data_IF_363552481386
#
_entry.id   IF_363552481386
#
_cell.length_a   1.000
_cell.length_b   1.000
_cell.length_c   1.000
_cell.angle_alpha   90.00
_cell.angle_beta   90.00
_cell.angle_gamma   90.00
#
_symmetry.space_group_name_H-M   'P 1'
#
loop_
_entity.id
_entity.type
_entity.pdbx_description
1 polymer ?
#
# COMPACT_ATOMS: atom_id res chain seq x y z
N UNK A 1 -32.98 7.27 -10.21
CA UNK A 1 -32.39 8.34 -10.94
C UNK A 1 -31.90 9.13 -11.91
N UNK A 2 -32.31 9.77 -12.74
CA UNK A 2 -31.41 10.45 -14.06
C UNK A 2 -30.04 10.78 -13.91
N UNK A 3 -29.11 10.44 -14.28
CA UNK A 3 -27.71 10.14 -13.53
C UNK A 3 -27.12 11.61 -14.01
N UNK A 4 -28.22 12.91 -14.67
CA UNK A 4 -27.52 13.91 -14.67
C UNK A 4 -27.87 15.04 -13.89
N UNK A 5 -28.29 14.54 -12.86
CA UNK A 5 -28.18 15.19 -11.05
C UNK A 5 -27.04 15.49 -10.12
N UNK A 6 -25.89 14.14 -10.61
CA UNK A 6 -24.55 14.76 -9.58
C UNK A 6 -24.57 15.90 -9.17
N UNK A 7 -24.42 16.74 -9.94
CA UNK A 7 -24.29 18.30 -9.35
C UNK A 7 -24.85 18.52 -8.39
N UNK A 8 -26.20 18.48 -8.38
CA UNK A 8 -27.05 18.74 -7.16
C UNK A 8 -27.12 18.24 -5.92
N UNK A 9 -26.36 16.47 -6.01
CA UNK A 9 -26.31 15.52 -4.92
C UNK A 9 -25.13 16.40 -4.02
N UNK A 10 -23.98 17.01 -4.91
CA UNK A 10 -22.62 17.35 -3.72
C UNK A 10 -22.01 18.28 -4.80
N UNK A 11 -22.10 19.56 -4.62
CA UNK A 11 -21.58 20.95 -5.11
C UNK A 11 -20.41 20.41 -5.86
N UNK A 12 -19.91 21.40 -6.85
CA UNK A 12 -18.37 21.16 -7.71
C UNK A 12 -17.45 21.65 -7.20
N UNK A 13 -17.51 22.26 -6.43
CA UNK A 13 -16.29 22.64 -5.27
C UNK A 13 -15.93 21.49 -4.20
N UNK A 14 -16.75 20.85 -3.72
CA UNK A 14 -16.78 20.02 -2.78
C UNK A 14 -16.55 18.82 -3.54
N UNK A 15 -16.86 18.19 -4.47
CA UNK A 15 -16.56 17.22 -5.29
C UNK A 15 -14.78 17.41 -6.01
N UNK A 16 -13.92 18.43 -6.51
CA UNK A 16 -12.98 18.62 -6.90
C UNK A 16 -11.91 18.74 -5.62
N UNK A 17 -12.55 19.19 -4.55
CA UNK A 17 -11.50 19.43 -3.44
C UNK A 17 -11.95 17.40 -2.73
N UNK A 18 -13.00 16.79 -3.20
CA UNK A 18 -12.59 15.26 -2.91
C UNK A 18 -11.91 14.56 -3.78
N UNK A 19 -11.93 14.97 -4.82
CA UNK A 19 -10.71 14.28 -6.20
C UNK A 19 -9.35 14.94 -5.60
N UNK A 20 -9.09 16.07 -5.47
CA UNK A 20 -7.72 16.36 -4.69
C UNK A 20 -7.52 15.45 -3.68
N UNK A 21 -8.14 15.26 -2.80
CA UNK A 21 -7.84 14.87 -1.55
C UNK A 21 -7.83 12.47 -2.32
N UNK A 22 -8.43 12.35 -3.06
CA UNK A 22 -8.62 11.22 -3.41
C UNK A 22 -6.95 11.05 -4.71
N UNK A 23 -6.91 11.87 -5.39
CA UNK A 23 -5.44 12.05 -6.15
C UNK A 23 -4.40 11.64 -5.31
N UNK A 24 -4.29 11.92 -4.15
CA UNK A 24 -3.06 11.78 -3.45
C UNK A 24 -2.64 10.08 -3.16
N UNK A 25 -3.49 9.70 -3.30
CA UNK A 25 -3.67 8.03 -3.20
C UNK A 25 -3.29 7.28 -4.21
N UNK A 26 -2.43 6.24 -3.78
CA UNK A 26 -2.05 5.53 -4.54
C UNK A 26 -2.83 4.91 -5.67
N UNK A 27 -2.64 5.30 -7.17
CA UNK A 27 -3.40 4.21 -8.11
C UNK A 27 -4.47 5.21 -8.69
N UNK A 28 -4.97 6.09 -7.76
CA UNK A 28 -5.81 6.97 -7.52
C UNK A 28 -5.66 8.53 -8.94
N UNK A 29 -5.60 8.06 -10.12
CA UNK A 29 -5.56 9.05 -10.84
C UNK A 29 -6.59 9.99 -11.44
N UNK A 30 -6.62 11.18 -11.07
CA UNK A 30 -7.72 12.09 -11.48
C UNK A 30 -9.13 11.24 -12.06
N UNK A 31 -9.20 10.65 -13.48
CA UNK A 31 -10.15 9.96 -13.66
C UNK A 31 -10.63 8.66 -12.58
N UNK A 32 -9.54 7.97 -12.17
CA UNK A 32 -10.16 6.93 -11.11
C UNK A 32 -10.95 7.31 -9.86
N UNK A 33 -10.56 8.76 -9.64
CA UNK A 33 -11.30 9.25 -8.45
C UNK A 33 -12.33 9.97 -8.65
N UNK A 34 -12.53 10.41 -9.80
CA UNK A 34 -13.33 10.98 -10.63
C UNK A 34 -14.59 10.11 -10.70
N UNK A 35 -14.39 8.43 -11.34
CA UNK A 35 -15.08 7.88 -11.31
C UNK A 35 -15.76 7.33 -10.36
N UNK A 36 -14.60 7.15 -9.40
CA UNK A 36 -15.02 6.28 -7.79
C UNK A 36 -16.30 7.54 -7.08
N UNK A 37 -15.69 8.75 -7.38
CA UNK A 37 -17.27 9.79 -6.41
C UNK A 37 -18.31 9.48 -6.98
N UNK A 38 -18.26 9.74 -8.09
CA UNK A 38 -19.40 9.51 -8.83
C UNK A 38 -20.04 8.31 -8.47
N UNK A 39 -19.73 7.22 -8.47
CA UNK A 39 -19.97 5.35 -7.97
C UNK A 39 -20.47 5.83 -6.56
N UNK A 40 -19.71 6.56 -5.67
CA UNK A 40 -20.00 6.47 -4.38
C UNK A 40 -21.68 7.27 -4.07
N UNK A 41 -21.46 9.09 -4.66
CA UNK A 41 -22.90 9.47 -4.88
C UNK A 41 -23.85 8.77 -5.15
N UNK A 42 -23.91 7.88 -6.48
CA UNK A 42 -24.64 7.17 -7.16
C UNK A 42 -25.63 6.22 -6.12
N UNK A 43 -24.34 5.70 -5.46
CA UNK A 43 -24.83 4.69 -3.93
C UNK A 43 -25.12 5.13 -3.16
N UNK A 44 -25.31 6.28 -2.43
CA UNK A 44 -26.13 6.85 -1.42
C UNK A 44 -27.24 7.37 -1.77
N UNK A 45 -27.22 7.94 -3.19
CA UNK A 45 -28.43 7.97 -3.88
C UNK A 45 -29.63 6.97 -4.06
N UNK A 46 -28.66 5.40 -4.54
CA UNK A 46 -29.64 4.76 -4.57
C UNK A 46 -30.27 4.04 -2.85
N UNK A 47 -29.28 4.35 -2.20
CA UNK A 47 -29.72 3.73 -0.97
C UNK A 47 -30.94 4.12 -0.40
N UNK A 48 -31.03 5.67 -0.40
CA UNK A 48 -32.22 6.29 -0.13
C UNK A 48 -32.45 6.89 1.10
N UNK A 49 -31.30 6.96 1.56
CA UNK A 49 -31.04 7.32 3.38
C UNK A 49 -30.75 8.90 3.12
N UNK A 50 -30.19 9.24 2.12
CA UNK A 50 -30.24 10.81 2.26
C UNK A 50 -30.56 11.76 0.85
N UNK A 51 -30.99 13.25 1.47
CA UNK A 51 -31.53 13.98 0.66
C UNK A 51 -30.69 14.93 -0.55
N UNK A 52 -30.47 15.62 -1.53
CA UNK A 52 -29.61 16.72 -2.20
C UNK A 52 -29.94 17.79 -1.31
N UNK A 53 -29.24 18.95 -1.27
CA UNK A 53 -27.64 18.63 -1.88
C UNK A 53 -27.16 17.83 -0.24
N UNK A 54 -26.25 17.02 -0.15
CA UNK A 54 -24.94 16.60 0.73
C UNK A 54 -24.39 17.62 1.52
N UNK A 55 -24.36 17.36 2.41
CA UNK A 55 -24.00 18.70 3.32
C UNK A 55 -22.18 17.64 3.23
N UNK A 56 -22.39 16.39 3.54
CA UNK A 56 -21.18 15.81 3.50
C UNK A 56 -21.26 14.17 2.84
N UNK A 57 -19.93 13.62 2.42
CA UNK A 57 -20.49 12.26 1.84
C UNK A 57 -20.56 11.41 2.91
N UNK A 58 -21.19 10.41 2.82
CA UNK A 58 -21.64 9.33 4.20
C UNK A 58 -21.36 7.87 3.25
N UNK A 59 -20.63 6.91 4.10
CA UNK A 59 -20.52 5.45 3.10
C UNK A 59 -21.51 4.73 3.04
N UNK A 60 -22.25 4.28 2.39
CA UNK A 60 -23.66 3.44 2.17
C UNK A 60 -23.52 2.35 2.73
N UNK A 61 -24.43 1.88 3.67
CA UNK A 61 -24.68 0.53 4.40
C UNK A 61 -24.64 -0.93 3.55
N UNK A 62 -25.16 -0.83 2.72
CA UNK A 62 -25.90 -1.86 1.79
C UNK A 62 -25.18 -1.21 0.37
N UNK A 63 -25.18 -3.05 -0.23
CA UNK A 63 -24.57 -3.34 -1.58
C UNK A 63 -25.73 -2.55 -2.27
N UNK A 64 -25.26 -1.54 -3.48
CA UNK A 64 -26.37 -1.49 -4.69
C UNK A 64 -26.09 -2.22 -6.13
N UNK A 65 -27.32 -2.58 -6.85
CA UNK A 65 -27.04 -2.64 -8.18
C UNK A 65 -26.48 -1.86 -8.97
N UNK A 66 -25.46 -1.92 -9.99
CA UNK A 66 -24.75 -1.03 -10.78
C UNK A 66 -24.21 -2.37 -11.94
N UNK A 67 -25.22 -1.97 -12.68
CA UNK A 67 -24.76 -2.89 -14.69
C UNK A 67 -23.44 -1.70 -14.91
N UNK A 68 -22.68 -2.59 -16.00
CA UNK A 68 -21.73 -1.80 -16.48
C UNK A 68 -22.44 -0.59 -17.29
N UNK A 69 -23.88 -0.83 -17.97
CA UNK A 69 -23.76 -0.17 -18.99
C UNK A 69 -24.19 1.47 -17.61
N UNK A 70 -25.06 1.29 -16.33
CA UNK A 70 -24.88 2.30 -15.50
C UNK A 70 -23.72 2.39 -14.85
N UNK A 71 -23.14 1.83 -15.12
CA UNK A 71 -21.87 2.45 -14.47
C UNK A 71 -20.80 3.95 -15.56
N UNK A 72 -20.53 2.95 -16.97
CA UNK A 72 -20.55 3.18 -18.14
C UNK A 72 -21.24 4.87 -18.55
N UNK A 73 -22.25 5.03 -18.17
CA UNK A 73 -23.31 6.23 -17.97
C UNK A 73 -22.77 7.14 -17.10
N UNK A 74 -22.39 6.67 -15.79
CA UNK A 74 -21.85 6.98 -14.74
C UNK A 74 -20.32 8.05 -14.77
N UNK A 75 -19.81 6.79 -15.71
CA UNK A 75 -18.24 7.62 -15.45
C UNK A 75 -17.61 8.54 -16.21
N UNK A 76 -18.37 8.53 -17.69
CA UNK A 76 -18.53 9.03 -19.02
C UNK A 76 -19.45 10.10 -19.25
N UNK A 77 -20.69 10.23 -18.58
CA UNK A 77 -21.21 11.32 -18.81
C UNK A 77 -21.20 12.72 -19.82
N UNK A 78 -20.21 13.21 -18.94
CA UNK A 78 -19.42 14.31 -19.52
C UNK A 78 -18.03 13.67 -20.84
N UNK A 79 -18.33 12.94 -20.99
CA UNK A 79 -16.96 12.67 -22.48
C UNK A 79 -17.92 11.87 -23.45
N UNK A 80 -17.44 11.91 -24.87
CA UNK A 80 -17.51 11.26 -25.88
C UNK A 80 -17.27 10.02 -26.08
N UNK A 81 -16.59 9.75 -24.96
CA UNK A 81 -15.72 8.37 -24.75
C UNK A 81 -16.09 7.75 -23.97
N UNK A 82 -16.43 6.39 -24.09
CA UNK A 82 -16.73 5.24 -22.80
C UNK A 82 -17.78 3.86 -23.07
N UNK A 83 -17.64 2.92 -22.73
CA UNK A 83 -18.12 1.79 -23.05
C UNK A 83 -18.25 0.74 -22.44
N UNK A 84 -19.80 0.42 -22.21
CA UNK A 84 -20.00 -0.70 -21.21
C UNK A 84 -18.76 -1.70 -20.72
N UNK A 85 -17.88 -1.74 -21.82
CA UNK A 85 -16.67 -2.72 -21.32
C UNK A 85 -15.38 -1.51 -20.17
N UNK A 86 -15.18 -0.59 -20.60
CA UNK A 86 -13.87 0.57 -20.14
C UNK A 86 -14.70 0.33 -18.89
N UNK A 87 -15.79 0.62 -18.40
CA UNK A 87 -17.02 0.60 -17.09
C UNK A 87 -16.43 -0.37 -16.36
N UNK A 88 -16.81 -1.82 -16.66
CA UNK A 88 -16.37 -2.75 -16.31
C UNK A 88 -15.11 -2.96 -15.92
N UNK A 89 -13.80 -2.83 -16.96
CA UNK A 89 -12.18 -2.39 -16.45
C UNK A 89 -12.08 -0.94 -15.45
N UNK A 90 -12.78 -0.23 -15.19
CA UNK A 90 -12.70 0.88 -14.19
C UNK A 90 -13.23 0.62 -13.00
N UNK A 91 -14.33 -0.71 -12.94
CA UNK A 91 -14.53 -1.23 -11.96
C UNK A 91 -13.70 -2.20 -10.65
N UNK A 92 -13.25 -3.06 -12.09
CA UNK A 92 -12.28 -4.01 -11.46
C UNK A 92 -11.20 -3.28 -11.04
N UNK A 93 -10.56 -2.11 -11.78
CA UNK A 93 -9.60 -1.41 -11.02
C UNK A 93 -9.92 -0.31 -9.49
N UNK A 94 -10.94 -0.19 -9.20
CA UNK A 94 -11.21 0.53 -8.35
C UNK A 94 -11.93 -0.74 -7.41
N UNK A 95 -12.10 -2.04 -7.28
CA UNK A 95 -11.87 -3.07 -6.40
C UNK A 95 -10.52 -3.57 -6.41
N UNK A 96 -9.41 -3.93 -7.00
CA UNK A 96 -8.13 -3.69 -6.79
C UNK A 96 -7.81 -2.78 -6.21
N UNK A 97 -8.09 -1.53 -6.23
CA UNK A 97 -7.83 -0.29 -5.39
C UNK A 97 -8.15 -0.53 -3.69
N UNK A 98 -9.55 -1.36 -3.33
CA UNK A 98 -9.77 -1.71 -2.37
C UNK A 98 -10.96 -0.89 -2.48
N UNK A 99 -11.15 0.16 -2.78
CA UNK A 99 -12.26 1.25 -2.72
C UNK A 99 -14.34 0.81 -2.76
N UNK A 100 -13.96 -0.64 -4.23
CA UNK A 100 -15.63 -1.07 -3.70
C UNK A 100 -14.90 -2.54 -3.38
N UNK A 101 -16.03 -3.32 -3.28
CA UNK A 101 -16.32 -4.24 -3.54
C UNK A 101 -17.67 -4.67 -4.61
N UNK A 102 -17.36 -5.67 -5.33
CA UNK A 102 -18.04 -6.97 -6.26
C UNK A 102 -18.91 -7.81 -5.87
N UNK A 103 -19.99 -7.83 -5.45
CA UNK A 103 -20.70 -9.47 -5.54
C UNK A 103 -21.45 -9.62 -6.81
N UNK A 104 -21.19 -10.70 -7.14
CA UNK A 104 -21.83 -11.51 -8.51
C UNK A 104 -22.78 -12.24 -7.91
N UNK A 105 -24.42 -12.47 -7.80
CA UNK A 105 -24.98 -13.69 -7.28
C UNK A 105 -25.31 -14.26 -8.36
N UNK A 106 -25.02 -14.65 -9.84
CA UNK A 106 -25.61 -15.08 -11.09
C UNK A 106 -25.74 -14.57 -11.75
N UNK A 107 -26.61 -13.91 -11.69
CA UNK A 107 -27.30 -12.72 -12.66
C UNK A 107 -27.55 -11.02 -12.78
N UNK A 108 -26.60 -10.57 -11.12
CA UNK A 108 -26.42 -9.09 -11.58
C UNK A 108 -25.23 -8.75 -10.36
N UNK A 109 -24.91 -8.09 -11.08
CA UNK A 109 -23.19 -6.93 -9.70
C UNK A 109 -23.68 -6.03 -9.09
N UNK A 110 -23.69 -6.60 -8.00
CA UNK A 110 -24.15 -5.37 -6.63
C UNK A 110 -22.59 -4.78 -6.16
N UNK A 111 -22.26 -4.10 -6.00
CA UNK A 111 -21.24 -2.62 -5.68
C UNK A 111 -21.82 -2.27 -4.17
N UNK A 112 -20.92 -2.44 -3.26
CA UNK A 112 -20.62 -1.86 -2.13
C UNK A 112 -19.31 -0.94 -2.15
N UNK A 113 -19.22 0.44 -1.46
CA UNK A 113 -18.70 1.13 -1.43
C UNK A 113 -18.09 0.91 -0.27
N UNK A 114 -16.66 0.92 -0.19
CA UNK A 114 -15.25 0.55 1.05
C UNK A 114 -15.28 1.69 1.73
N UNK A 115 -15.45 2.04 3.09
CA UNK A 115 -14.51 3.01 3.80
C UNK A 115 -13.64 3.58 3.36
N UNK A 116 -12.91 4.39 3.14
CA UNK A 116 -11.45 5.00 3.06
C UNK A 116 -10.76 5.48 3.92
N UNK A 117 -9.97 5.12 4.52
CA UNK A 117 -9.55 5.28 5.81
C UNK A 117 -8.82 6.36 5.81
N UNK A 118 -8.83 7.26 6.17
CA UNK A 118 -8.77 8.75 6.79
C UNK A 118 -8.88 9.39 5.70
N UNK A 119 -10.38 9.34 5.22
CA UNK A 119 -11.11 10.99 4.73
C UNK A 119 -12.70 10.81 4.94
N UNK A 120 -12.93 9.56 5.85
CA UNK A 120 -14.18 9.34 6.46
C UNK A 120 -14.75 8.18 7.55
N UNK A 121 -13.63 7.98 8.35
CA UNK A 121 -14.20 6.94 9.08
C UNK A 121 -15.82 6.77 9.47
N UNK A 122 -16.61 6.10 9.27
CA UNK A 122 -17.15 5.86 10.76
C UNK A 122 -16.45 5.45 11.95
N UNK A 123 -16.47 6.21 13.10
CA UNK A 123 -15.70 5.67 14.20
C UNK A 123 -16.44 4.24 14.46
N UNK A 124 -14.90 3.21 13.99
CA UNK A 124 -14.66 1.92 13.78
C UNK A 124 -14.17 1.95 15.19
N UNK A 125 -14.52 1.11 16.33
CA UNK A 125 -14.16 0.75 17.44
C UNK A 125 -13.32 -0.39 17.56
N UNK A 126 -12.69 -0.88 16.45
CA UNK A 126 -12.32 -2.57 16.10
C UNK A 126 -10.79 -1.82 16.39
N UNK A 127 -10.03 -0.91 17.01
CA UNK A 127 -8.35 -0.86 17.10
C UNK A 127 -8.18 -1.50 18.80
N UNK A 128 -9.80 -2.43 19.44
CA UNK A 128 -9.16 -2.96 19.94
C UNK A 128 -7.95 -4.17 20.22
N UNK A 129 -8.50 -4.85 19.51
CA UNK A 129 -7.06 -6.31 19.39
C UNK A 129 -5.62 -5.38 19.28
N UNK A 130 -5.17 -6.35 20.28
CA UNK A 130 -3.83 -6.35 20.59
C UNK A 130 -2.72 -7.10 19.67
N UNK A 131 -1.85 -6.37 19.24
CA UNK A 131 -1.01 -6.99 18.55
C UNK A 131 0.31 -7.12 19.10
N UNK A 132 1.29 -8.22 18.58
CA UNK A 132 2.55 -8.30 19.09
C UNK A 132 3.68 -8.41 18.03
N UNK A 133 4.64 -7.84 18.42
CA UNK A 133 6.02 -8.21 17.37
C UNK A 133 6.84 -9.39 17.66
N UNK A 134 7.37 -10.18 16.52
CA UNK A 134 7.36 -11.50 16.01
C UNK A 134 8.52 -11.59 14.71
N UNK A 135 8.96 -12.84 15.06
CA UNK A 135 10.13 -12.90 13.95
C UNK A 135 9.24 -13.93 12.98
N UNK A 136 9.42 -13.21 11.63
CA UNK A 136 8.51 -14.10 10.29
C UNK A 136 9.14 -15.39 10.44
N UNK A 137 7.75 -16.20 10.76
CA UNK A 137 7.97 -17.39 10.50
C UNK A 137 7.53 -18.36 8.70
N UNK A 138 8.84 -18.54 8.04
CA UNK A 138 8.28 -18.82 6.33
C UNK A 138 7.14 -19.94 6.71
N UNK A 139 6.71 -21.02 6.91
CA UNK A 139 5.58 -21.88 7.41
C UNK A 139 4.59 -21.29 7.18
N UNK A 140 4.24 -20.31 8.08
CA UNK A 140 2.94 -19.75 8.33
C UNK A 140 2.32 -18.20 7.54
N UNK A 141 3.84 -17.65 7.99
CA UNK A 141 3.49 -16.57 7.55
C UNK A 141 3.84 -15.58 6.32
N UNK A 142 4.45 -16.88 5.23
CA UNK A 142 4.59 -16.05 3.57
C UNK A 142 3.24 -16.22 3.05
N UNK A 143 2.30 -16.65 3.06
CA UNK A 143 1.39 -16.51 2.14
C UNK A 143 0.49 -15.18 2.48
N UNK A 144 -0.09 -15.10 4.22
CA UNK A 144 -0.41 -14.41 4.70
C UNK A 144 0.36 -12.71 4.52
N UNK A 145 1.59 -12.62 4.98
CA UNK A 145 2.61 -11.75 3.95
C UNK A 145 2.40 -11.21 2.56
N UNK A 146 2.27 -12.19 2.36
CA UNK A 146 2.23 -11.79 0.74
C UNK A 146 0.97 -11.51 0.35
N UNK A 147 0.28 -11.73 0.59
CA UNK A 147 -0.97 -11.13 0.57
C UNK A 147 -1.44 -10.11 0.64
N UNK A 148 -0.71 -9.21 2.14
CA UNK A 148 -0.51 -8.14 2.59
C UNK A 148 0.28 -7.28 1.71
N UNK A 149 1.58 -7.69 1.20
CA UNK A 149 2.40 -6.91 0.17
C UNK A 149 1.62 -7.04 -1.18
N UNK A 150 0.96 -7.82 -1.42
CA UNK A 150 0.15 -7.69 -3.24
C UNK A 150 -0.82 -6.34 -2.97
N UNK A 151 -1.28 -6.29 -1.73
CA UNK A 151 -2.61 -5.23 -1.67
C UNK A 151 -1.55 -3.75 -1.98
N UNK A 152 -0.93 -3.50 -1.81
CA UNK A 152 0.39 -2.47 -1.84
C UNK A 152 0.95 -2.32 -3.06
N UNK A 153 1.43 -3.44 -3.48
CA UNK A 153 2.03 -3.74 -5.49
C UNK A 153 1.10 -3.59 -6.37
N UNK A 154 -0.32 -3.68 -6.30
CA UNK A 154 -1.15 -4.31 -7.39
C UNK A 154 -1.48 -3.00 -7.84
N UNK A 155 -1.27 -1.81 -7.73
CA UNK A 155 -0.83 -1.16 -8.72
C UNK A 155 -0.60 -0.70 -9.58
N UNK A 156 0.83 -0.99 -9.27
CA UNK A 156 1.74 -1.86 -10.89
C UNK A 156 1.28 -2.81 -11.56
N UNK A 157 0.91 -3.63 -11.35
CA UNK A 157 0.64 -4.79 -12.30
C UNK A 157 -0.07 -4.93 -13.21
N UNK A 158 -0.84 -5.59 -14.34
CA UNK A 158 -1.71 -5.82 -15.24
C UNK A 158 -1.88 -7.44 -14.68
N UNK A 159 -1.26 -8.23 -14.14
CA UNK A 159 -1.89 -9.76 -14.08
C UNK A 159 -2.18 -9.87 -12.14
N UNK A 160 -2.76 -10.31 -11.51
CA UNK A 160 -3.31 -10.48 -10.19
C UNK A 160 -3.28 -11.74 -9.54
N UNK A 161 -3.39 -12.79 -10.41
CA UNK A 161 -3.43 -13.97 -10.03
C UNK A 161 -2.33 -14.87 -9.91
N UNK A 162 -1.13 -15.00 -10.07
CA UNK A 162 -0.16 -15.34 -10.26
C UNK A 162 1.26 -14.82 -9.13
N UNK A 163 1.07 -13.29 -8.35
CA UNK A 163 1.65 -12.84 -7.40
C UNK A 163 2.28 -13.02 -6.16
N UNK A 164 0.72 -13.51 -5.53
CA UNK A 164 0.87 -14.04 -4.02
C UNK A 164 1.83 -15.09 -3.81
N UNK A 165 1.77 -15.92 -4.66
CA UNK A 165 2.49 -17.46 -5.19
C UNK A 165 3.58 -16.72 -5.22
N UNK A 166 3.99 -16.28 -5.95
CA UNK A 166 5.94 -15.93 -6.33
C UNK A 166 6.54 -14.65 -4.85
N UNK A 167 5.51 -13.89 -4.40
CA UNK A 167 6.44 -13.47 -3.40
C UNK A 167 6.19 -14.05 -2.29
N UNK A 168 5.30 -15.30 -1.70
CA UNK A 168 5.64 -15.88 -0.81
C UNK A 168 6.69 -17.12 -1.26
N UNK A 169 7.06 -17.45 -2.11
CA UNK A 169 8.48 -18.48 -2.75
C UNK A 169 9.58 -16.96 -2.28
N UNK A 170 9.67 -15.87 -2.52
CA UNK A 170 10.77 -15.30 -2.36
C UNK A 170 10.75 -14.67 -0.75
N UNK A 171 9.69 -14.29 -0.14
CA UNK A 171 10.09 -14.47 1.36
C UNK A 171 10.30 -16.04 2.05
N UNK A 172 9.76 -17.22 1.48
CA UNK A 172 10.78 -18.15 1.94
C UNK A 172 12.08 -18.09 1.76
N UNK A 173 12.72 -18.06 0.43
CA UNK A 173 13.69 -17.69 -0.23
C UNK A 173 14.92 -16.88 1.13
N UNK A 174 14.14 -15.32 1.18
CA UNK A 174 15.05 -14.59 2.00
C UNK A 174 15.03 -15.13 3.10
N UNK A 175 14.39 -15.89 4.22
CA UNK A 175 14.14 -16.55 5.10
C UNK A 175 15.14 -17.75 5.45
N UNK A 176 15.18 -17.98 4.52
CA UNK A 176 16.14 -19.10 4.79
C UNK A 176 17.89 -18.85 4.77
N UNK A 177 18.36 -17.32 3.84
CA UNK A 177 19.17 -16.91 3.64
C UNK A 177 19.66 -16.09 5.11
N UNK A 178 19.00 -15.32 5.45
CA UNK A 178 18.37 -14.19 6.67
C UNK A 178 17.18 -13.97 7.55
N UNK A 179 17.01 -14.65 8.29
CA UNK A 179 15.47 -14.46 9.38
C UNK A 179 15.65 -13.43 9.72
N UNK A 180 16.80 -12.88 10.42
CA UNK A 180 16.76 -12.09 11.45
C UNK A 180 16.05 -10.60 11.01
N UNK A 181 16.44 -10.07 9.78
CA UNK A 181 15.86 -8.91 9.44
C UNK A 181 14.15 -8.59 9.10
N UNK A 182 13.88 -10.21 9.23
CA UNK A 182 12.27 -10.41 8.65
C UNK A 182 11.28 -10.11 10.15
N UNK A 183 10.49 -9.55 10.06
CA UNK A 183 9.68 -9.44 11.17
C UNK A 183 8.58 -9.29 10.87
N UNK A 184 7.07 -9.63 11.68
CA UNK A 184 5.77 -9.52 11.42
C UNK A 184 5.35 -8.40 12.72
N UNK A 185 4.33 -8.12 12.26
CA UNK A 185 3.40 -7.53 13.73
C UNK A 185 2.36 -8.37 13.11
N UNK A 186 1.90 -9.06 14.56
CA UNK A 186 0.37 -10.22 14.07
C UNK A 186 -0.22 -9.88 15.22
N UNK A 187 -1.61 -10.11 15.36
CA UNK A 187 -2.74 -10.28 15.96
C UNK A 187 -2.38 -11.02 16.85
N UNK A 188 -2.79 -10.70 18.35
CA UNK A 188 -2.71 -11.74 19.58
C UNK A 188 -3.48 -12.61 19.57
N UNK A 189 -5.34 -12.45 19.12
CA UNK A 189 -6.08 -13.28 19.06
C UNK A 189 -6.07 -14.40 17.99
N UNK A 190 -5.37 -14.20 16.87
CA UNK A 190 -5.94 -15.25 15.57
C UNK A 190 -3.80 -15.23 14.94
N UNK A 191 -2.98 -14.59 15.41
CA UNK A 191 -1.73 -14.85 15.21
C UNK A 191 -1.59 -14.23 13.57
N UNK A 192 -2.73 -13.83 13.05
CA UNK A 192 -2.68 -13.66 11.56
C UNK A 192 -1.50 -12.16 11.33
N UNK A 193 -0.53 -11.96 10.75
CA UNK A 193 -0.29 -10.80 10.27
C UNK A 193 -0.30 -9.53 9.72
N UNK A 194 -0.33 -8.75 10.06
CA UNK A 194 -1.38 -7.38 10.51
C UNK A 194 -0.05 -6.35 9.51
N UNK A 195 1.70 -6.45 9.95
CA UNK A 195 2.52 -5.78 8.88
C UNK A 195 3.52 -6.59 9.13
N UNK A 196 4.11 -5.87 8.50
CA UNK A 196 5.74 -6.78 7.86
C UNK A 196 6.97 -5.56 7.51
N UNK A 197 7.69 -5.86 7.53
CA UNK A 197 9.31 -5.08 7.45
C UNK A 197 10.59 -6.25 6.93
N UNK A 198 10.94 -5.96 6.11
CA UNK A 198 12.48 -6.22 5.43
C UNK A 198 13.41 -5.67 5.83
N UNK A 199 14.28 -5.68 6.26
CA UNK A 199 15.53 -5.14 6.06
C UNK A 199 16.82 -6.63 5.66
N UNK A 200 17.31 -5.90 4.23
CA UNK A 200 18.02 -6.98 3.69
C UNK A 200 19.34 -6.91 3.45
N UNK A 201 20.22 -7.50 4.30
CA UNK A 201 21.54 -7.20 4.20
C UNK A 201 22.18 -7.13 2.50
N UNK A 202 22.71 -6.34 1.87
CA UNK A 202 22.92 -6.48 0.47
C UNK A 202 24.44 -6.64 -0.25
N UNK A 203 24.58 -7.37 -0.94
CA UNK A 203 25.62 -8.14 -1.07
C UNK A 203 26.56 -6.90 -1.75
N UNK A 204 28.06 -6.74 -1.85
CA UNK A 204 28.77 -5.53 -2.51
C UNK A 204 28.68 -5.51 -3.83
N UNK A 205 28.85 -7.05 -4.66
CA UNK A 205 27.88 -6.60 -6.12
C UNK A 205 26.77 -6.04 -6.24
N UNK A 206 25.58 -6.14 -5.27
CA UNK A 206 24.19 -5.54 -5.70
C UNK A 206 24.46 -4.18 -5.33
N UNK A 207 25.28 -3.54 -4.61
CA UNK A 207 25.35 -2.32 -4.32
C UNK A 207 24.95 -1.12 -5.69
N UNK A 208 25.72 -1.54 -6.50
CA UNK A 208 26.01 -0.28 -7.44
C UNK A 208 24.42 -0.27 -7.87
N UNK A 209 23.69 -1.38 -7.67
CA UNK A 209 22.22 -0.98 -8.44
C UNK A 209 21.07 0.40 -7.03
N UNK A 210 21.92 0.73 -6.48
CA UNK A 210 20.89 1.80 -5.58
C UNK A 210 21.41 3.29 -5.96
N UNK A 211 22.15 3.13 -7.29
CA UNK A 211 22.68 4.21 -8.00
C UNK A 211 22.24 4.28 -9.34
N UNK A 212 20.94 3.52 -9.69
CA UNK A 212 20.50 3.26 -11.03
C UNK A 212 19.28 3.65 -10.66
N UNK A 213 18.46 3.47 -12.21
CA UNK A 213 16.86 3.64 -12.56
C UNK A 213 16.45 2.67 -11.22
N UNK A 214 15.73 3.31 -10.30
CA UNK A 214 14.67 2.46 -8.97
C UNK A 214 13.90 1.52 -10.00
N UNK A 215 13.37 1.38 -11.15
CA UNK A 215 12.80 0.73 -12.32
C UNK A 215 13.11 -0.58 -12.23
N UNK A 216 13.94 -0.81 -12.39
CA UNK A 216 14.54 -2.22 -12.24
C UNK A 216 14.98 -2.88 -11.17
N UNK A 217 14.81 -2.42 -9.91
CA UNK A 217 14.81 -2.40 -8.44
C UNK A 217 13.23 -3.49 -7.81
N UNK A 218 12.13 -2.74 -8.58
CA UNK A 218 10.97 -3.19 -8.80
C UNK A 218 10.14 -5.03 -8.31
N UNK A 219 11.48 -5.82 -7.48
CA UNK A 219 11.55 -7.34 -7.79
C UNK A 219 9.95 -7.98 -7.26
N UNK A 220 9.34 -7.23 -6.72
CA UNK A 220 8.20 -7.64 -5.69
C UNK A 220 6.93 -7.33 -6.76
N UNK A 221 6.92 -6.25 -7.60
CA UNK A 221 6.10 -6.06 -8.79
C UNK A 221 6.43 -6.49 -10.16
N UNK A 222 7.76 -6.68 -10.58
CA UNK A 222 8.05 -6.54 -11.80
C UNK A 222 7.88 -8.43 -12.48
N UNK A 223 8.07 -8.88 -13.63
CA UNK A 223 7.88 -9.87 -14.08
C UNK A 223 8.55 -10.78 -14.29
N UNK A 224 9.80 -9.80 -14.79
CA UNK A 224 11.72 -10.74 -14.32
C UNK A 224 11.80 -11.45 -12.87
N UNK A 225 12.27 -12.60 -13.89
CA UNK A 225 12.70 -13.73 -13.11
C UNK A 225 13.37 -13.45 -11.45
N UNK A 226 14.81 -12.89 -12.20
CA UNK A 226 15.99 -12.36 -11.45
C UNK A 226 15.86 -11.37 -10.72
N UNK A 227 16.42 -11.82 -9.46
CA UNK A 227 16.44 -10.22 -8.53
C UNK A 227 17.91 -9.60 -8.55
N UNK A 228 17.91 -8.36 -9.31
CA UNK A 228 18.88 -7.71 -9.05
C UNK A 228 19.73 -7.81 -7.97
N UNK A 229 18.72 -7.62 -6.76
CA UNK A 229 19.99 -7.47 -5.45
C UNK A 229 20.18 -9.38 -4.86
N UNK A 230 21.51 -9.33 -4.69
CA UNK A 230 21.88 -10.61 -3.49
C UNK A 230 22.05 -10.06 -2.18
N UNK A 231 21.36 -11.42 -1.22
CA UNK A 231 21.42 -11.18 -0.15
C UNK A 231 23.17 -11.34 0.73
N UNK A 232 23.61 -10.56 1.26
CA UNK A 232 25.04 -10.70 2.00
C UNK A 232 24.84 -12.02 2.83
N UNK A 233 25.63 -12.53 2.47
CA UNK A 233 25.86 -13.90 3.64
C UNK A 233 26.49 -13.10 5.16
N UNK A 234 25.74 -14.25 5.93
CA UNK A 234 26.15 -13.31 7.82
C UNK A 234 28.04 -13.00 7.50
N UNK A 235 28.69 -12.76 8.50
CA UNK A 235 30.06 -12.68 8.44
C UNK A 235 30.30 -12.16 7.23
N UNK A 236 29.71 -11.29 6.04
CA UNK A 236 30.53 -10.23 5.15
C UNK A 236 30.66 -9.39 5.38
N UNK A 237 32.21 -8.96 5.50
CA UNK A 237 32.64 -7.96 5.82
C UNK A 237 32.36 -7.02 4.83
N UNK A 238 32.03 -6.54 3.55
CA UNK A 238 31.91 -6.27 2.45
C UNK A 238 30.33 -5.68 2.63
N UNK A 239 29.79 -6.32 3.21
CA UNK A 239 27.99 -5.71 3.34
C UNK A 239 28.24 -4.66 4.29
N UNK A 240 27.60 -3.43 3.17
CA UNK A 240 28.25 -1.97 3.55
C UNK A 240 26.65 -1.48 4.06
N UNK A 241 25.63 -2.06 3.10
CA UNK A 241 23.93 -1.64 2.96
C UNK A 241 22.90 -2.47 3.27
N UNK A 242 22.28 -2.17 4.24
CA UNK A 242 21.14 -2.60 4.47
C UNK A 242 19.66 -2.21 3.30
N UNK A 243 18.77 -3.03 2.55
CA UNK A 243 17.91 -2.28 1.53
C UNK A 243 16.57 -2.55 2.68
N UNK A 244 16.01 -1.89 3.22
CA UNK A 244 14.56 -1.06 3.56
C UNK A 244 13.67 -2.26 2.62
N UNK A 245 13.41 -3.16 2.12
CA UNK A 245 12.88 -3.74 0.87
C UNK A 245 10.91 -4.04 1.30
N UNK A 246 10.87 -3.70 2.49
CA UNK A 246 9.41 -3.59 2.35
C UNK A 246 9.21 -3.12 3.87
N UNK A 247 7.89 -2.16 4.24
CA UNK A 247 7.55 -1.77 5.50
C UNK A 247 6.35 -1.44 5.33
N UNK A 248 5.46 -2.01 6.09
CA UNK A 248 3.93 -2.13 6.04
C UNK A 248 3.07 -2.31 7.34
N UNK A 249 2.38 -1.78 7.63
CA UNK A 249 1.27 -1.81 8.83
C UNK A 249 0.29 -1.64 8.01
N UNK A 250 -0.94 -2.47 8.49
CA UNK A 250 -2.16 -2.45 8.18
C UNK A 250 -2.81 -1.05 8.49
N UNK A 251 -3.21 -0.24 7.62
CA UNK A 251 -3.76 1.11 8.05
C UNK A 251 -4.69 0.80 9.52
N UNK A 252 -5.39 0.38 9.81
CA UNK A 252 -6.40 0.01 10.94
C UNK A 252 -5.64 0.13 11.92
N UNK A 253 -4.11 -0.21 12.12
CA UNK A 253 -2.92 -0.78 13.16
C UNK A 253 -2.03 0.66 13.11
N UNK A 254 -2.00 1.30 12.23
CA UNK A 254 -0.60 2.03 11.65
C UNK A 254 -0.43 3.23 12.91
N UNK A 255 -1.40 3.67 13.18
CA UNK A 255 -1.18 4.91 14.07
C UNK A 255 -0.83 4.68 15.88
N UNK A 256 -1.37 3.50 16.02
CA UNK A 256 -1.04 3.06 17.50
C UNK A 256 -0.43 1.95 17.27
N UNK A 257 0.76 1.66 16.04
CA UNK A 257 1.55 0.70 16.32
C UNK A 257 3.25 1.28 15.86
N UNK A 258 3.04 2.00 14.86
CA UNK A 258 4.03 2.86 13.76
C UNK A 258 5.47 2.98 14.92
N UNK A 259 4.83 3.31 15.95
CA UNK A 259 6.12 3.39 16.80
C UNK A 259 7.02 2.47 17.73
N UNK A 260 5.93 1.49 17.96
CA UNK A 260 6.82 0.14 18.51
C UNK A 260 7.53 -0.22 16.98
N UNK A 261 7.17 0.05 16.16
CA UNK A 261 7.59 -1.06 14.93
C UNK A 261 8.99 -0.58 14.92
N UNK A 262 8.91 0.63 14.66
CA UNK A 262 10.45 1.79 14.23
C UNK A 262 10.96 1.48 15.84
N UNK A 263 10.94 1.15 16.64
CA UNK A 263 11.73 0.80 17.52
C UNK A 263 11.96 -0.96 17.33
N UNK A 264 11.41 -1.44 16.72
CA UNK A 264 11.44 -3.18 17.17
C UNK A 264 12.76 -2.99 15.73
N UNK A 265 12.60 -2.19 14.60
CA UNK A 265 13.43 -2.00 13.49
C UNK A 265 14.88 -1.46 13.98
N UNK A 266 14.86 -0.50 14.76
CA UNK A 266 16.64 -0.12 15.66
C UNK A 266 16.84 -1.26 16.23
N UNK A 267 15.79 -1.97 17.43
CA UNK A 267 16.78 -3.25 18.03
C UNK A 267 17.49 -4.39 16.69
N UNK A 268 16.42 -4.44 15.43
CA UNK A 268 17.16 -5.21 14.97
C UNK A 268 18.38 -5.20 14.12
N UNK A 269 18.21 -3.67 13.20
CA UNK A 269 20.07 -3.61 12.76
C UNK A 269 20.49 -3.13 13.68
N UNK A 270 20.44 -3.13 14.86
CA UNK A 270 21.58 -3.01 15.94
C UNK A 270 22.10 -4.72 15.95
N UNK A 271 21.39 -5.73 16.35
CA UNK A 271 21.32 -6.94 16.08
C UNK A 271 22.13 -7.48 14.88
N UNK A 272 22.17 -6.97 13.84
CA UNK A 272 22.38 -7.23 11.97
C UNK A 272 23.99 -6.66 12.24
N UNK A 273 24.28 -5.46 12.93
CA UNK A 273 25.75 -5.10 13.25
C UNK A 273 26.70 -6.30 13.50
N UNK A 274 26.12 -7.27 14.26
CA UNK A 274 26.93 -8.93 14.51
C UNK A 274 27.13 -9.50 14.12
N UNK A 275 25.93 -9.87 13.04
CA UNK A 275 25.89 -10.95 11.83
C UNK A 275 26.90 -9.99 10.60
N UNK A 276 26.69 -8.58 10.39
CA UNK A 276 27.88 -8.03 9.91
C UNK A 276 28.25 -6.71 9.76
N UNK A 277 29.45 -6.46 10.28
CA UNK A 277 30.36 -5.73 11.17
C UNK A 277 30.42 -4.22 10.49
N UNK A 278 30.01 -4.27 9.19
CA UNK A 278 30.46 -3.07 8.30
C UNK A 278 29.22 -2.21 7.56
N UNK A 279 27.85 -2.84 8.18
CA UNK A 279 27.05 -2.14 7.61
C UNK A 279 26.83 -0.53 8.52
N UNK A 280 26.95 0.50 7.18
CA UNK A 280 26.68 1.60 7.46
C UNK A 280 25.22 2.37 7.00
N UNK A 281 24.75 1.59 5.84
CA UNK A 281 24.06 2.59 5.19
C UNK A 281 22.57 1.93 4.82
N UNK A 282 21.58 2.49 4.96
CA UNK A 282 20.46 2.29 4.76
C UNK A 282 19.55 2.95 3.37
N UNK A 283 19.34 2.16 2.65
CA UNK A 283 18.43 2.75 1.36
C UNK A 283 17.24 1.86 1.67
N UNK A 284 16.36 2.94 0.81
CA UNK A 284 14.42 2.42 0.91
C UNK A 284 14.01 2.89 -0.76
N UNK A 285 13.17 2.01 -1.32
CA UNK A 285 12.60 2.49 -1.93
C UNK A 285 11.41 2.99 -2.05
N UNK A 286 11.08 4.47 -2.79
CA UNK A 286 9.89 4.56 -2.29
C UNK A 286 9.09 4.46 -3.65
N UNK A 287 7.91 3.52 -2.88
CA UNK A 287 6.67 3.58 -4.10
C UNK A 287 5.47 4.31 -3.52
N UNK A 288 5.17 4.68 -2.32
CA UNK A 288 3.61 4.98 -1.75
C UNK A 288 4.39 6.52 -0.98
N UNK A 289 3.64 7.49 -1.05
CA UNK A 289 3.65 8.75 -0.71
C UNK A 289 3.90 9.23 0.78
N UNK A 290 2.73 7.87 1.24
CA UNK A 290 3.05 7.51 2.97
C UNK A 290 3.91 7.18 3.56
N UNK A 291 4.85 6.64 3.15
CA UNK A 291 6.29 5.68 2.97
C UNK A 291 7.42 6.94 3.13
N UNK A 292 7.00 7.60 1.95
CA UNK A 292 7.62 8.80 1.66
C UNK A 292 7.85 9.98 2.93
N UNK A 293 6.78 10.27 3.55
CA UNK A 293 6.75 11.65 4.66
C UNK A 293 7.12 10.45 5.76
N UNK A 294 6.78 9.33 6.04
CA UNK A 294 7.26 9.02 7.16
C UNK A 294 9.00 8.81 7.28
N UNK A 295 9.42 8.28 5.80
CA UNK A 295 11.08 8.26 5.89
C UNK A 295 11.44 9.56 5.56
N UNK A 296 11.15 10.60 5.27
CA UNK A 296 11.67 12.10 5.38
C UNK A 296 11.20 12.41 6.57
N UNK A 297 10.88 11.88 7.50
CA UNK A 297 10.80 12.43 9.31
C UNK A 297 11.14 11.58 9.78
N UNK A 298 11.85 10.45 9.15
CA UNK A 298 13.85 9.98 9.96
C UNK A 298 14.76 10.40 9.62
N UNK A 299 14.56 11.58 8.50
CA UNK A 299 15.27 12.14 7.80
C UNK A 299 16.14 11.15 6.96
N UNK A 300 15.44 10.56 6.11
CA UNK A 300 16.08 10.21 4.82
C UNK A 300 15.84 10.78 3.87
N UNK A 301 17.01 10.99 3.08
CA UNK A 301 17.26 12.14 1.78
C UNK A 301 16.95 11.29 0.51
N UNK A 302 16.84 11.86 -0.34
CA UNK A 302 16.24 11.49 -1.69
C UNK A 302 17.54 11.65 -2.52
N UNK A 303 18.30 10.45 -3.30
CA UNK A 303 19.04 10.42 -3.99
C UNK A 303 19.07 10.52 -5.18
N UNK A 304 18.24 9.70 -5.92
CA UNK A 304 18.35 9.69 -7.65
C UNK A 304 17.10 9.48 -7.77
N UNK A 305 16.05 10.75 -8.45
CA UNK A 305 15.06 10.89 -9.20
C UNK A 305 14.99 10.61 -10.79
N UNK A 306 14.14 10.14 -10.99
CA UNK A 306 13.73 10.15 -12.33
C UNK A 306 12.17 10.59 -13.00
N UNK A 307 11.86 11.31 -13.55
CA UNK A 307 10.66 11.85 -14.19
C UNK A 307 10.17 10.46 -14.73
N UNK A 308 8.66 10.88 -14.84
CA UNK A 308 7.69 11.88 -14.11
C UNK A 308 6.76 10.72 -13.15
N UNK A 309 8.06 9.54 -12.97
CA UNK A 309 6.91 8.34 -11.99
C UNK A 309 7.50 8.73 -10.76
N UNK A 310 6.15 7.89 -9.78
CA UNK A 310 6.61 8.81 -8.21
C UNK A 310 7.31 7.65 -7.61
N UNK A 311 9.00 7.01 -8.38
CA UNK A 311 9.31 6.04 -7.86
C UNK A 311 10.57 6.55 -7.53
N UNK A 312 11.39 6.30 -6.53
CA UNK A 312 12.75 7.19 -6.35
C UNK A 312 13.52 6.20 -4.95
N UNK A 313 14.50 6.60 -5.29
CA UNK A 313 15.60 6.37 -3.60
C UNK A 313 15.59 7.26 -2.74
N UNK A 314 15.44 6.87 -1.66
CA UNK A 314 15.84 7.19 -0.40
C UNK A 314 17.15 6.50 0.30
N UNK A 315 17.97 7.07 1.00
CA UNK A 315 18.85 6.78 1.65
C UNK A 315 19.23 7.65 3.59
N UNK A 316 19.79 7.12 4.27
CA UNK A 316 19.71 7.35 5.75
C UNK A 316 21.02 6.63 6.12
N UNK A 317 22.21 7.22 6.59
CA UNK A 317 23.07 6.60 7.22
C UNK A 317 22.44 5.75 8.41
N UNK A 318 23.13 4.10 8.57
CA UNK A 318 22.34 3.54 9.81
C UNK A 318 22.84 4.39 11.37
N UNK A 319 23.91 4.60 11.74
CA UNK A 319 24.21 5.29 12.41
C UNK A 319 23.07 6.62 13.37
N UNK A 320 22.98 7.36 12.25
CA UNK A 320 21.89 8.29 12.71
C UNK A 320 20.78 7.66 12.66
N UNK A 321 20.01 6.67 11.78
CA UNK A 321 18.90 6.15 12.35
C UNK A 321 18.66 5.81 13.42
N UNK A 322 19.87 5.01 13.91
CA UNK A 322 20.56 4.16 15.39
C UNK A 322 20.19 5.34 16.27
N UNK A 323 20.49 6.50 16.56
CA UNK A 323 20.91 7.63 17.13
C UNK A 323 19.72 8.54 17.28
N UNK A 324 18.31 8.11 16.34
CA UNK A 324 17.05 8.90 16.79
C UNK A 324 16.36 8.52 17.76
N UNK A 325 16.00 9.05 18.48
CA UNK A 325 14.83 8.93 19.86
C UNK A 325 13.12 9.39 19.22
N UNK A 326 13.21 7.77 18.92
CA UNK A 326 11.96 7.67 18.00
C UNK A 326 10.28 8.39 18.97
N UNK A 327 10.59 8.56 20.63
CA UNK A 327 9.95 9.20 20.99
C UNK A 327 9.17 10.62 20.93
N UNK A 328 10.47 11.18 20.15
CA UNK A 328 10.48 12.73 20.04
C UNK A 328 10.14 13.05 18.35
N UNK A 329 9.82 12.17 17.78
CA UNK A 329 9.78 12.50 16.75
C UNK A 329 7.75 12.56 16.32
N UNK A 330 7.84 13.11 15.36
CA UNK A 330 6.22 13.98 15.21
C UNK A 330 5.71 13.39 13.45
N UNK A 331 4.69 11.93 13.56
CA UNK A 331 4.28 11.34 12.37
C UNK A 331 3.59 11.69 11.77
#
# INVERSE_FOLDING_TARGET
MEIKHLKIWFSWEKQEQMIECLVGRVGLTRVRATCFLRLWIYAIAKEGQAKPPLSQLIFPTTAIICTHRQASDLFYQDQDQGSDRSAGMMLDKLAALGLIEKIFDGNTTRIKIKPITGILEPDSSESSVELQLDQFNPRCDAIPVANLLTRNYNWMNRNAEAIPHRISRLLRGWSKDYTTGMRVLRRVDNLNPVGFYLLYPTANESEANFFTSPNKSLHLSAINEQDPFKMASVGDENCLSVFIRSWMIDANYLDKYRLIFLQDAQKTLQRMTLDFPNICDLHTLIIHPDYEKLAAVLGFQKTIQESPNSIYWMYLGLDRFLSLDMSEIQF
#
